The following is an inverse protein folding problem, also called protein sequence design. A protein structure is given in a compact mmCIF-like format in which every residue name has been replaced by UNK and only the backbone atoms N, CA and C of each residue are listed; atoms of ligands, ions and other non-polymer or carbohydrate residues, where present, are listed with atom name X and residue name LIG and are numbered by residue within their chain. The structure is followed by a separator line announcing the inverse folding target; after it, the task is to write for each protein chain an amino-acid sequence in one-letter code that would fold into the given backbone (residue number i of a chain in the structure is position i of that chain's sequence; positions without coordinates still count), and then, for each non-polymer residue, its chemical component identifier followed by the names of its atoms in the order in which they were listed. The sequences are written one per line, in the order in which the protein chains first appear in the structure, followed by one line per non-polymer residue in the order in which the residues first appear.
data_IF_078261736725
#
_entry.id   IF_078261736725
#
_cell.length_a   1.000
_cell.length_b   1.000
_cell.length_c   1.000
_cell.angle_alpha   90.00
_cell.angle_beta   90.00
_cell.angle_gamma   90.00
#
_symmetry.space_group_name_H-M   'P 1'
#
loop_
_entity.id
_entity.type
_entity.pdbx_description
1 polymer ?
2 water ?
#
# COMPACT_ATOMS: atom_id res chain seq x y z
N UNK A 3 -12.88 -5.62 4.83
CA UNK A 3 -11.54 -6.23 5.14
C UNK A 3 -10.82 -6.83 3.90
N UNK A 5 -8.50 -7.12 0.43
CA UNK A 5 -7.30 -6.46 -0.11
C UNK A 5 -7.84 -5.26 -0.91
N UNK A 6 -7.29 -4.07 -0.64
CA UNK A 6 -7.84 -2.80 -1.15
C UNK A 6 -7.49 -2.47 -2.60
N UNK A 7 -8.52 -2.24 -3.40
CA UNK A 7 -8.32 -1.56 -4.67
C UNK A 7 -7.78 -0.18 -4.34
N UNK A 8 -6.97 0.39 -5.26
CA UNK A 8 -6.45 1.74 -5.11
C UNK A 8 -7.48 2.75 -4.64
N UNK A 9 -8.68 2.74 -5.21
CA UNK A 9 -9.70 3.69 -4.79
C UNK A 9 -10.07 3.49 -3.34
N UNK A 10 -10.22 2.23 -2.92
CA UNK A 10 -10.57 1.92 -1.53
C UNK A 10 -9.49 2.39 -0.55
N UNK A 12 -7.36 4.80 -1.23
CA UNK A 12 -7.28 6.24 -1.22
C UNK A 12 -8.32 6.80 -0.24
N UNK A 13 -9.52 6.21 -0.25
CA UNK A 13 -10.63 6.63 0.61
C UNK A 13 -10.27 6.45 2.07
N UNK A 14 -9.70 5.30 2.38
CA UNK A 14 -9.32 5.00 3.76
C UNK A 14 -8.12 5.85 4.22
N UNK A 15 -7.14 6.03 3.33
CA UNK A 15 -5.98 6.90 3.56
C UNK A 15 -6.42 8.30 3.99
N UNK A 16 -7.37 8.84 3.25
CA UNK A 16 -7.93 10.14 3.58
C UNK A 16 -8.74 10.11 4.89
N UNK A 17 -9.67 9.17 5.02
CA UNK A 17 -10.49 9.03 6.26
C UNK A 17 -9.67 8.98 7.54
N UNK A 18 -8.50 8.33 7.47
CA UNK A 18 -7.66 8.19 8.65
C UNK A 18 -7.30 9.50 9.37
N UNK A 19 -7.24 10.62 8.64
CA UNK A 19 -6.83 11.90 9.25
C UNK A 19 -8.01 12.87 9.30
N UNK A 20 -9.20 12.42 8.96
CA UNK A 20 -10.33 13.36 8.87
C UNK A 20 -11.11 13.43 10.19
N UNK A 21 -11.75 14.57 10.45
CA UNK A 21 -12.69 14.68 11.58
C UNK A 21 -13.73 15.72 11.21
N UNK A 22 -14.66 16.03 12.12
CA UNK A 22 -15.71 17.02 11.79
C UNK A 22 -15.20 18.47 11.71
N UNK A 23 -13.94 18.69 12.05
CA UNK A 23 -13.34 20.01 11.86
C UNK A 23 -12.54 20.16 10.55
N UNK A 24 -12.43 19.09 9.77
CA UNK A 24 -11.55 19.07 8.60
C UNK A 24 -12.10 19.75 7.34
N UNK A 25 -11.23 20.50 6.68
CA UNK A 25 -11.48 21.03 5.34
C UNK A 25 -10.85 20.09 4.31
N UNK A 26 -11.65 19.70 3.32
CA UNK A 26 -11.21 18.77 2.28
C UNK A 26 -11.31 19.44 0.92
N UNK A 27 -10.32 19.16 0.07
CA UNK A 27 -10.39 19.61 -1.32
C UNK A 27 -10.49 18.43 -2.31
N UNK A 28 -11.54 18.48 -3.12
CA UNK A 28 -11.69 17.54 -4.23
C UNK A 28 -11.46 18.30 -5.53
N UNK A 29 -10.24 18.15 -6.06
CA UNK A 29 -9.76 18.90 -7.21
C UNK A 29 -10.46 18.51 -8.52
N UNK A 30 -11.03 17.30 -8.55
CA UNK A 30 -11.66 16.72 -9.74
C UNK A 30 -13.01 16.07 -9.42
N UNK A 32 -15.87 15.37 -11.07
CA UNK A 32 -16.57 14.46 -11.98
C UNK A 32 -17.98 14.14 -11.49
N UNK A 33 -18.31 12.85 -11.42
CA UNK A 33 -19.67 12.41 -11.03
C UNK A 33 -19.97 12.52 -9.53
N UNK A 34 -18.96 12.88 -8.74
CA UNK A 34 -19.14 13.09 -7.30
C UNK A 34 -18.76 11.98 -6.34
N UNK A 35 -18.14 10.90 -6.84
CA UNK A 35 -17.88 9.73 -5.99
C UNK A 35 -17.04 10.05 -4.75
N UNK A 36 -15.99 10.83 -4.93
CA UNK A 36 -15.10 11.18 -3.83
C UNK A 36 -15.75 12.23 -2.91
N UNK A 37 -16.42 13.21 -3.51
CA UNK A 37 -17.06 14.25 -2.73
C UNK A 37 -18.13 13.64 -1.81
N UNK A 38 -18.96 12.76 -2.37
CA UNK A 38 -20.02 12.06 -1.62
C UNK A 38 -19.48 11.31 -0.42
N UNK A 39 -18.36 10.62 -0.63
CA UNK A 39 -17.73 9.89 0.44
C UNK A 39 -17.14 10.79 1.51
N UNK A 40 -16.32 11.77 1.09
CA UNK A 40 -15.57 12.57 2.04
C UNK A 40 -16.45 13.59 2.76
N UNK A 41 -17.47 14.13 2.11
CA UNK A 41 -18.34 15.10 2.80
C UNK A 41 -18.76 14.55 4.14
N UNK A 42 -19.30 13.33 4.12
CA UNK A 42 -19.80 12.65 5.31
C UNK A 42 -18.88 12.68 6.51
N UNK A 43 -17.58 12.75 6.21
CA UNK A 43 -16.53 12.55 7.20
C UNK A 43 -15.82 13.87 7.61
N UNK A 44 -16.19 15.00 7.01
CA UNK A 44 -15.49 16.25 7.26
C UNK A 44 -16.38 17.47 7.46
N UNK A 45 -15.77 18.59 7.84
CA UNK A 45 -16.50 19.84 8.03
C UNK A 45 -17.05 20.33 6.72
N UNK A 46 -16.22 20.31 5.68
CA UNK A 46 -16.56 20.93 4.41
C UNK A 46 -15.69 20.37 3.30
N UNK A 47 -16.30 20.20 2.13
CA UNK A 47 -15.56 19.80 0.95
C UNK A 47 -15.73 20.90 -0.08
N UNK A 48 -14.59 21.36 -0.60
CA UNK A 48 -14.61 22.17 -1.80
C UNK A 48 -14.35 21.22 -2.97
N UNK A 49 -15.26 21.23 -3.95
CA UNK A 49 -15.12 20.40 -5.12
C UNK A 49 -15.03 21.25 -6.37
N UNK A 50 -14.08 20.89 -7.25
CA UNK A 50 -13.84 21.62 -8.49
C UNK A 50 -14.04 20.78 -9.75
N UNK A 51 -14.68 21.37 -10.76
CA UNK A 51 -14.75 20.81 -12.10
C UNK A 51 -15.01 21.93 -13.09
N UNK A 52 -14.50 21.73 -14.32
CA UNK A 52 -14.73 22.67 -15.40
C UNK A 52 -16.03 22.40 -16.20
N UNK A 53 -16.74 21.32 -15.88
CA UNK A 53 -17.93 20.93 -16.66
C UNK A 53 -19.25 21.09 -15.92
N UNK A 54 -20.15 21.87 -16.51
CA UNK A 54 -21.49 22.10 -15.99
C UNK A 54 -22.19 20.80 -15.57
N UNK A 55 -22.11 19.78 -16.44
CA UNK A 55 -22.78 18.50 -16.21
C UNK A 55 -22.29 17.78 -14.95
N UNK A 56 -21.00 17.89 -14.65
CA UNK A 56 -20.44 17.32 -13.41
C UNK A 56 -21.13 17.94 -12.20
N UNK A 57 -21.29 19.27 -12.26
CA UNK A 57 -21.93 20.03 -11.20
C UNK A 57 -23.36 19.56 -10.98
N UNK A 58 -24.15 19.54 -12.05
CA UNK A 58 -25.55 19.13 -12.02
C UNK A 58 -25.74 17.71 -11.51
N UNK A 59 -24.85 16.81 -11.93
CA UNK A 59 -24.89 15.41 -11.51
C UNK A 59 -24.58 15.30 -10.02
N UNK A 60 -23.46 15.88 -9.61
CA UNK A 60 -23.04 15.87 -8.20
C UNK A 60 -24.08 16.51 -7.27
N UNK A 61 -24.63 17.66 -7.68
CA UNK A 61 -25.68 18.34 -6.91
C UNK A 61 -26.83 17.42 -6.56
N UNK A 62 -27.52 16.94 -7.59
CA UNK A 62 -28.58 15.94 -7.44
C UNK A 62 -28.20 14.83 -6.48
N UNK A 63 -27.02 14.24 -6.69
CA UNK A 63 -26.55 13.15 -5.84
C UNK A 63 -26.47 13.56 -4.39
N UNK A 64 -25.72 14.64 -4.13
CA UNK A 64 -25.48 15.11 -2.77
C UNK A 64 -26.83 15.42 -2.14
N UNK A 65 -27.68 16.10 -2.91
CA UNK A 65 -29.03 16.41 -2.45
C UNK A 65 -29.81 15.16 -2.02
N UNK A 66 -29.76 14.13 -2.86
CA UNK A 66 -30.43 12.85 -2.58
C UNK A 66 -29.85 12.15 -1.35
N UNK A 67 -28.56 12.38 -1.10
CA UNK A 67 -27.92 11.89 0.10
C UNK A 67 -28.06 12.83 1.30
N UNK A 68 -28.70 13.99 1.11
CA UNK A 68 -28.94 14.95 2.20
C UNK A 68 -27.67 15.72 2.62
N UNK A 69 -26.65 15.65 1.78
CA UNK A 69 -25.33 16.21 2.06
C UNK A 69 -25.32 17.69 1.67
N UNK A 70 -25.02 18.55 2.64
CA UNK A 70 -25.09 20.00 2.49
C UNK A 70 -23.80 20.71 2.80
N UNK A 71 -22.79 19.98 3.25
CA UNK A 71 -21.53 20.63 3.63
C UNK A 71 -20.46 20.62 2.52
N UNK A 72 -20.88 20.95 1.31
CA UNK A 72 -19.96 21.07 0.17
C UNK A 72 -20.08 22.40 -0.54
N UNK A 73 -18.98 22.81 -1.17
CA UNK A 73 -19.01 23.95 -2.07
C UNK A 73 -18.52 23.47 -3.43
N UNK A 74 -19.46 23.44 -4.36
CA UNK A 74 -19.23 22.95 -5.69
C UNK A 74 -18.88 24.14 -6.55
N UNK A 75 -17.70 24.09 -7.17
CA UNK A 75 -17.16 25.24 -7.85
C UNK A 75 -16.90 24.92 -9.32
N UNK A 76 -17.44 25.76 -10.19
CA UNK A 76 -17.20 25.65 -11.61
C UNK A 76 -15.97 26.49 -11.97
N UNK A 77 -14.79 25.89 -11.85
CA UNK A 77 -13.55 26.61 -12.13
C UNK A 77 -12.39 25.61 -12.26
N UNK A 78 -11.25 26.06 -12.80
CA UNK A 78 -10.05 25.22 -12.80
C UNK A 78 -9.50 25.06 -11.39
N UNK A 79 -9.12 23.84 -11.03
CA UNK A 79 -8.49 23.57 -9.72
C UNK A 79 -7.15 24.33 -9.48
N UNK A 80 -6.53 24.84 -10.56
CA UNK A 80 -5.31 25.68 -10.43
C UNK A 80 -5.61 27.00 -9.73
N UNK A 81 -6.88 27.40 -9.74
CA UNK A 81 -7.39 28.55 -9.02
C UNK A 81 -8.05 28.22 -7.68
N UNK A 82 -7.71 27.06 -7.09
CA UNK A 82 -8.29 26.63 -5.81
C UNK A 82 -8.07 27.67 -4.72
N UNK A 83 -6.89 28.27 -4.77
CA UNK A 83 -6.40 29.20 -3.76
C UNK A 83 -7.26 30.45 -3.57
N UNK A 84 -8.19 30.75 -4.49
CA UNK A 84 -9.11 31.89 -4.37
C UNK A 84 -10.41 31.56 -3.64
N UNK A 85 -10.71 30.27 -3.47
CA UNK A 85 -11.98 29.84 -2.85
C UNK A 85 -11.78 29.22 -1.47
N UNK A 86 -10.61 28.61 -1.28
CA UNK A 86 -10.21 27.85 -0.08
C UNK A 86 -9.19 28.62 0.80
N UNK A 87 -9.69 29.29 1.80
CA UNK A 87 -8.86 30.08 2.67
C UNK A 87 -8.36 29.36 3.90
N UNK A 88 -8.85 28.17 4.14
CA UNK A 88 -8.57 27.43 5.34
C UNK A 88 -7.40 26.50 5.08
N UNK A 89 -6.76 26.04 6.12
CA UNK A 89 -5.79 24.95 5.98
C UNK A 89 -6.50 23.69 5.47
N UNK A 90 -5.79 22.86 4.72
CA UNK A 90 -6.39 21.67 4.10
C UNK A 90 -5.94 20.40 4.82
N UNK A 91 -6.90 19.64 5.31
CA UNK A 91 -6.63 18.39 5.96
C UNK A 91 -6.43 17.27 4.96
N UNK A 92 -7.31 17.19 3.98
CA UNK A 92 -7.29 16.13 2.99
C UNK A 92 -7.65 16.60 1.59
N UNK A 93 -6.95 16.03 0.63
CA UNK A 93 -7.25 16.30 -0.77
C UNK A 93 -7.17 15.05 -1.66
N UNK A 94 -7.90 15.11 -2.77
CA UNK A 94 -7.93 14.04 -3.75
C UNK A 94 -7.87 14.61 -5.16
N UNK A 95 -7.03 13.99 -5.98
CA UNK A 95 -6.93 14.39 -7.35
C UNK A 95 -7.04 13.16 -8.27
N UNK A 96 -8.05 13.16 -9.15
CA UNK A 96 -8.18 12.13 -10.18
C UNK A 96 -7.64 12.54 -11.55
N UNK A 97 -6.52 11.91 -11.92
CA UNK A 97 -5.84 12.12 -13.20
C UNK A 97 -6.33 11.12 -14.26
N UNK A 98 -6.73 11.63 -15.42
CA UNK A 98 -7.08 10.80 -16.56
C UNK A 98 -8.42 10.10 -16.39
N UNK A 110 -4.72 19.94 -19.16
CA UNK A 110 -3.35 20.39 -19.43
C UNK A 110 -2.43 20.18 -18.22
N UNK A 111 -1.20 19.66 -18.46
CA UNK A 111 -0.25 19.37 -17.36
C UNK A 111 0.15 20.56 -16.50
N UNK A 112 0.35 21.73 -17.08
CA UNK A 112 0.74 22.88 -16.28
C UNK A 112 -0.30 23.19 -15.19
N UNK A 113 -1.59 23.12 -15.53
CA UNK A 113 -2.64 23.41 -14.54
C UNK A 113 -2.72 22.29 -13.49
N UNK A 114 -2.56 21.03 -13.91
CA UNK A 114 -2.54 19.92 -12.96
C UNK A 114 -1.45 20.11 -11.92
N UNK A 115 -0.22 20.37 -12.38
CA UNK A 115 0.94 20.57 -11.48
C UNK A 115 0.71 21.76 -10.54
N UNK A 116 0.23 22.86 -11.10
CA UNK A 116 -0.10 24.05 -10.32
C UNK A 116 -1.09 23.75 -9.18
N UNK A 117 -2.07 22.92 -9.47
CA UNK A 117 -3.12 22.53 -8.51
C UNK A 117 -2.57 21.66 -7.38
N UNK A 118 -1.65 20.75 -7.71
CA UNK A 118 -1.02 19.84 -6.74
C UNK A 118 -0.06 20.59 -5.79
N UNK A 119 0.78 21.45 -6.36
CA UNK A 119 1.60 22.33 -5.54
C UNK A 119 0.75 23.24 -4.63
N UNK A 120 -0.29 23.86 -5.19
CA UNK A 120 -1.13 24.72 -4.36
C UNK A 120 -1.71 23.99 -3.17
N UNK A 121 -2.10 22.74 -3.37
CA UNK A 121 -2.62 21.85 -2.31
C UNK A 121 -1.55 21.47 -1.29
N UNK A 122 -0.43 20.92 -1.77
CA UNK A 122 0.64 20.58 -0.86
C UNK A 122 1.02 21.78 0.03
N UNK A 123 1.32 22.93 -0.58
CA UNK A 123 1.64 24.15 0.14
C UNK A 123 0.64 24.44 1.25
N UNK A 124 -0.65 24.16 1.00
CA UNK A 124 -1.75 24.46 1.95
C UNK A 124 -2.16 23.30 2.87
N UNK A 125 -1.55 22.13 2.71
CA UNK A 125 -1.90 21.03 3.64
C UNK A 125 -1.42 21.35 5.05
N UNK A 126 -2.19 20.94 6.05
CA UNK A 126 -1.72 20.97 7.42
C UNK A 126 -0.62 19.93 7.53
N UNK A 127 0.25 20.08 8.54
CA UNK A 127 1.18 19.02 8.93
C UNK A 127 0.37 17.81 9.35
N UNK A 128 0.69 16.62 8.83
CA UNK A 128 -0.12 15.45 9.02
C UNK A 128 -1.21 15.30 7.98
N UNK A 129 -1.47 16.36 7.22
CA UNK A 129 -2.41 16.35 6.10
C UNK A 129 -2.03 15.53 4.88
N UNK A 130 -3.06 15.12 4.13
CA UNK A 130 -2.90 14.12 3.09
C UNK A 130 -3.48 14.49 1.74
N UNK A 131 -2.73 14.14 0.70
CA UNK A 131 -3.23 14.13 -0.66
C UNK A 131 -3.09 12.76 -1.31
N UNK A 132 -4.22 12.32 -1.85
CA UNK A 132 -4.32 11.09 -2.64
C UNK A 132 -4.43 11.45 -4.11
N UNK A 133 -3.50 10.95 -4.90
CA UNK A 133 -3.59 11.10 -6.36
C UNK A 133 -3.80 9.75 -7.02
N UNK A 135 -4.19 7.91 -10.42
CA UNK A 135 -3.75 8.06 -11.81
C UNK A 135 -4.31 6.93 -12.69
N UNK A 136 -4.96 7.30 -13.80
CA UNK A 136 -5.70 6.35 -14.63
C UNK A 136 -4.99 6.01 -15.95
N UNK A 143 1.91 8.89 -21.11
CA UNK A 143 1.26 10.19 -21.28
C UNK A 143 2.04 11.29 -20.54
N UNK A 145 1.17 14.14 -19.03
CA UNK A 145 0.64 14.57 -17.74
C UNK A 145 1.07 13.64 -16.62
N UNK A 146 0.88 12.34 -16.83
CA UNK A 146 1.14 11.33 -15.81
C UNK A 146 2.63 11.20 -15.47
N UNK A 147 3.49 11.32 -16.49
CA UNK A 147 4.95 11.28 -16.24
C UNK A 147 5.41 12.48 -15.43
N UNK A 148 4.85 13.65 -15.73
CA UNK A 148 5.25 14.90 -15.07
C UNK A 148 4.81 14.94 -13.60
N UNK A 149 3.59 14.49 -13.32
CA UNK A 149 3.11 14.40 -11.93
C UNK A 149 4.00 13.45 -11.16
N UNK A 150 4.31 12.32 -11.79
CA UNK A 150 5.17 11.36 -11.13
C UNK A 150 6.59 11.84 -10.81
N UNK A 151 7.22 12.57 -11.74
CA UNK A 151 8.58 13.11 -11.50
C UNK A 151 8.50 14.20 -10.42
N UNK A 152 7.42 14.98 -10.46
CA UNK A 152 7.21 15.97 -9.41
C UNK A 152 7.21 15.36 -8.02
N UNK A 153 6.47 14.26 -7.85
CA UNK A 153 6.32 13.60 -6.57
C UNK A 153 7.64 12.94 -6.17
N UNK A 154 8.29 12.29 -7.12
CA UNK A 154 9.56 11.62 -6.87
C UNK A 154 10.58 12.65 -6.36
N UNK A 155 10.49 13.85 -6.92
CA UNK A 155 11.38 14.97 -6.54
C UNK A 155 11.24 15.54 -5.13
N UNK A 156 10.07 15.38 -4.52
CA UNK A 156 9.82 15.97 -3.21
C UNK A 156 10.86 15.57 -2.18
N UNK A 157 11.20 16.55 -1.34
CA UNK A 157 12.04 16.36 -0.17
C UNK A 157 11.41 15.36 0.83
N UNK A 158 12.13 14.26 1.07
CA UNK A 158 11.60 13.18 1.90
C UNK A 158 11.47 13.61 3.35
N UNK A 159 12.11 14.72 3.71
CA UNK A 159 12.00 15.23 5.08
C UNK A 159 10.69 16.03 5.25
N UNK A 160 10.07 16.39 4.14
CA UNK A 160 8.87 17.25 4.15
C UNK A 160 7.59 16.50 3.74
N UNK A 161 7.70 15.67 2.70
CA UNK A 161 6.63 14.74 2.33
C UNK A 161 7.08 13.27 2.33
N UNK A 162 6.17 12.38 2.73
CA UNK A 162 6.32 10.96 2.44
C UNK A 162 5.42 10.65 1.23
N UNK A 163 6.03 10.02 0.23
CA UNK A 163 5.34 9.65 -0.99
C UNK A 163 5.36 8.14 -1.21
N UNK A 165 3.72 4.73 -3.36
CA UNK A 165 3.08 4.14 -4.52
C UNK A 165 2.31 2.90 -4.11
N UNK A 166 1.05 2.82 -4.53
CA UNK A 166 0.23 1.65 -4.31
C UNK A 166 -0.42 1.26 -5.64
N UNK A 167 0.05 0.15 -6.20
CA UNK A 167 -0.19 -0.18 -7.61
C UNK A 167 -0.48 -1.65 -7.81
N UNK A 168 -1.49 -2.00 -8.63
CA UNK A 168 -1.70 -3.42 -8.90
C UNK A 168 -0.61 -4.00 -9.80
N UNK A 169 -0.23 -5.25 -9.55
CA UNK A 169 0.88 -5.87 -10.30
C UNK A 169 0.42 -6.78 -11.42
N UNK A 170 -0.54 -7.63 -11.12
CA UNK A 170 -0.88 -8.79 -11.96
C UNK A 170 -2.18 -8.64 -12.75
N UNK A 171 -2.60 -7.41 -12.99
CA UNK A 171 -3.77 -7.16 -13.82
C UNK A 171 -3.30 -6.97 -15.26
N UNK A 172 -3.96 -7.66 -16.18
CA UNK A 172 -3.59 -7.65 -17.60
C UNK A 172 -3.90 -6.29 -18.22
N UNK A 173 -5.15 -5.85 -18.09
CA UNK A 173 -5.53 -4.49 -18.45
C UNK A 173 -4.88 -3.55 -17.45
N UNK A 174 -4.20 -2.51 -17.94
CA UNK A 174 -3.52 -1.55 -17.07
C UNK A 174 -4.53 -0.76 -16.21
N UNK A 175 -4.56 -1.02 -14.90
CA UNK A 175 -5.56 -0.41 -14.04
C UNK A 175 -5.06 0.89 -13.39
N UNK A 176 -5.96 1.64 -12.71
CA UNK A 176 -5.51 2.81 -11.98
C UNK A 176 -4.57 2.44 -10.82
N UNK A 177 -3.67 3.35 -10.48
CA UNK A 177 -2.86 3.25 -9.27
C UNK A 177 -2.93 4.52 -8.44
N UNK A 178 -2.44 4.42 -7.21
CA UNK A 178 -2.53 5.49 -6.24
C UNK A 178 -1.18 6.00 -5.77
N UNK A 179 -1.08 7.32 -5.70
CA UNK A 179 0.01 8.03 -5.04
C UNK A 179 -0.53 8.65 -3.75
N UNK A 181 0.35 10.90 -0.44
CA UNK A 181 1.24 11.96 0.07
C UNK A 181 0.81 12.43 1.44
N UNK A 182 1.79 12.50 2.35
CA UNK A 182 1.57 13.04 3.68
C UNK A 182 2.59 14.13 3.99
N UNK A 183 2.11 15.28 4.46
CA UNK A 183 2.99 16.35 4.94
C UNK A 183 3.52 16.12 6.35
N UNK A 184 4.85 16.10 6.46
CA UNK A 184 5.56 15.90 7.73
C UNK A 184 5.88 17.17 8.55
N UNK A 185 6.22 18.28 7.91
CA UNK A 185 6.63 19.50 8.67
C UNK A 185 6.34 20.84 7.95
N UNK B 3 -1.07 5.99 13.49
CA UNK B 3 -1.87 6.45 12.31
C UNK B 3 -1.01 7.23 11.32
N UNK B 5 1.52 7.53 8.07
CA UNK B 5 1.72 6.83 6.79
C UNK B 5 2.69 5.64 7.05
N UNK B 6 2.34 4.44 6.60
CA UNK B 6 3.08 3.24 7.01
C UNK B 6 4.34 2.97 6.18
N UNK B 7 5.48 2.81 6.83
CA UNK B 7 6.65 2.26 6.14
C UNK B 7 6.24 0.89 5.59
N UNK B 8 6.88 0.42 4.48
CA UNK B 8 6.55 -0.89 3.91
C UNK B 8 6.51 -2.04 4.94
N UNK B 9 7.35 -1.96 5.97
CA UNK B 9 7.38 -3.02 6.98
C UNK B 9 6.15 -2.97 7.86
N UNK B 10 5.75 -1.76 8.25
CA UNK B 10 4.52 -1.61 9.05
C UNK B 10 3.31 -2.07 8.26
N UNK B 12 3.37 -4.42 5.85
CA UNK B 12 3.35 -5.86 5.78
C UNK B 12 2.72 -6.44 7.03
N UNK B 13 3.05 -5.86 8.18
CA UNK B 13 2.57 -6.33 9.47
C UNK B 13 1.05 -6.12 9.58
N UNK B 14 0.62 -4.93 9.25
CA UNK B 14 -0.82 -4.62 9.22
C UNK B 14 -1.59 -5.59 8.29
N UNK B 15 -1.12 -5.73 7.04
CA UNK B 15 -1.71 -6.58 5.99
C UNK B 15 -2.01 -8.02 6.46
N UNK B 16 -1.03 -8.62 7.11
CA UNK B 16 -1.13 -9.98 7.59
C UNK B 16 -1.95 -10.06 8.87
N UNK B 17 -1.73 -9.15 9.81
CA UNK B 17 -2.51 -9.12 11.05
C UNK B 17 -3.99 -9.10 10.74
N UNK B 18 -4.37 -8.43 9.66
CA UNK B 18 -5.78 -8.26 9.27
C UNK B 18 -6.52 -9.59 9.02
N UNK B 19 -5.80 -10.65 8.61
CA UNK B 19 -6.46 -11.96 8.39
C UNK B 19 -6.09 -12.99 9.45
N UNK B 20 -5.37 -12.56 10.49
CA UNK B 20 -4.95 -13.51 11.53
C UNK B 20 -5.98 -13.62 12.66
N UNK B 21 -6.03 -14.80 13.26
CA UNK B 21 -6.84 -15.12 14.44
C UNK B 21 -6.09 -16.19 15.25
N UNK B 22 -6.64 -16.58 16.40
CA UNK B 22 -5.98 -17.52 17.33
C UNK B 22 -5.83 -18.95 16.78
N UNK B 23 -6.48 -19.20 15.64
CA UNK B 23 -6.40 -20.50 14.98
C UNK B 23 -5.44 -20.51 13.78
N UNK B 24 -4.85 -19.36 13.49
CA UNK B 24 -4.12 -19.19 12.24
C UNK B 24 -2.73 -19.83 12.29
N UNK B 25 -2.38 -20.52 11.22
CA UNK B 25 -1.00 -21.00 11.02
C UNK B 25 -0.33 -19.98 10.11
N UNK B 26 0.88 -19.56 10.51
CA UNK B 26 1.64 -18.55 9.80
C UNK B 26 3.01 -19.17 9.49
N UNK B 27 3.57 -18.86 8.31
CA UNK B 27 4.97 -19.27 7.99
C UNK B 27 5.91 -18.05 7.81
N UNK B 28 6.92 -17.95 8.67
CA UNK B 28 7.95 -16.95 8.44
C UNK B 28 9.07 -17.62 7.66
N UNK B 29 9.14 -17.32 6.37
CA UNK B 29 10.10 -17.99 5.49
C UNK B 29 11.58 -17.59 5.70
N UNK B 30 11.81 -16.43 6.31
CA UNK B 30 13.13 -15.87 6.51
C UNK B 30 13.23 -15.29 7.91
N UNK B 32 15.72 -14.68 10.07
CA UNK B 32 16.73 -13.69 10.40
C UNK B 32 16.79 -13.44 11.89
N UNK B 33 16.72 -12.17 12.31
CA UNK B 33 16.80 -11.79 13.74
C UNK B 33 15.46 -11.97 14.49
N UNK B 34 14.46 -12.47 13.76
CA UNK B 34 13.18 -12.86 14.36
C UNK B 34 12.16 -11.74 14.52
N UNK B 35 12.36 -10.62 13.83
CA UNK B 35 11.44 -9.49 13.93
C UNK B 35 9.99 -9.85 13.55
N UNK B 36 9.81 -10.53 12.42
CA UNK B 36 8.47 -10.91 11.96
C UNK B 36 7.85 -12.04 12.80
N UNK B 37 8.68 -13.01 13.18
CA UNK B 37 8.22 -14.09 14.05
C UNK B 37 7.75 -13.59 15.41
N UNK B 38 8.54 -12.70 16.03
CA UNK B 38 8.20 -12.14 17.34
C UNK B 38 6.87 -11.39 17.27
N UNK B 39 6.65 -10.71 16.16
CA UNK B 39 5.40 -9.97 15.97
C UNK B 39 4.20 -10.87 15.62
N UNK B 40 4.38 -11.78 14.67
CA UNK B 40 3.28 -12.62 14.23
C UNK B 40 2.84 -13.66 15.25
N UNK B 41 3.78 -14.23 16.02
CA UNK B 41 3.41 -15.30 16.96
C UNK B 41 2.31 -14.90 17.96
N UNK B 42 2.33 -13.65 18.42
CA UNK B 42 1.35 -13.19 19.39
C UNK B 42 -0.06 -13.03 18.84
N UNK B 43 -0.20 -13.24 17.54
CA UNK B 43 -1.45 -12.94 16.82
C UNK B 43 -2.04 -14.18 16.11
N UNK B 44 -1.37 -15.32 16.26
CA UNK B 44 -1.74 -16.54 15.55
C UNK B 44 -1.62 -17.79 16.43
N UNK B 45 -2.06 -18.94 15.92
CA UNK B 45 -1.91 -20.18 16.68
C UNK B 45 -0.44 -20.61 16.74
N UNK B 46 0.22 -20.64 15.60
CA UNK B 46 1.56 -21.20 15.50
C UNK B 46 2.28 -20.51 14.37
N UNK B 47 3.56 -20.22 14.56
CA UNK B 47 4.40 -19.69 13.51
C UNK B 47 5.53 -20.69 13.30
N UNK B 48 5.71 -21.08 12.04
CA UNK B 48 6.87 -21.84 11.59
C UNK B 48 7.83 -20.82 11.01
N UNK B 49 9.07 -20.78 11.49
CA UNK B 49 10.08 -19.89 10.92
C UNK B 49 11.30 -20.66 10.44
N UNK B 50 11.82 -20.29 9.26
CA UNK B 50 12.91 -21.01 8.61
C UNK B 50 14.11 -20.10 8.47
N UNK B 51 15.31 -20.69 8.56
CA UNK B 51 16.55 -19.98 8.29
C UNK B 51 17.67 -20.97 8.03
N UNK B 52 18.69 -20.55 7.28
CA UNK B 52 19.86 -21.41 6.98
C UNK B 52 21.04 -21.24 7.96
N UNK B 53 20.93 -20.32 8.91
CA UNK B 53 22.07 -20.07 9.82
C UNK B 53 21.75 -20.40 11.28
N UNK B 54 22.62 -21.21 11.90
CA UNK B 54 22.51 -21.52 13.32
C UNK B 54 22.39 -20.26 14.19
N UNK B 55 23.18 -19.24 13.87
CA UNK B 55 23.26 -18.00 14.64
C UNK B 55 21.89 -17.32 14.79
N UNK B 56 21.14 -17.25 13.69
CA UNK B 56 19.84 -16.61 13.68
C UNK B 56 18.82 -17.37 14.52
N UNK B 57 18.97 -18.69 14.56
CA UNK B 57 18.17 -19.54 15.44
C UNK B 57 18.40 -19.17 16.89
N UNK B 58 19.67 -19.14 17.29
CA UNK B 58 20.09 -18.88 18.67
C UNK B 58 19.64 -17.51 19.14
N UNK B 59 19.83 -16.49 18.30
CA UNK B 59 19.37 -15.14 18.59
C UNK B 59 17.84 -15.10 18.74
N UNK B 60 17.14 -15.55 17.70
CA UNK B 60 15.66 -15.59 17.70
C UNK B 60 15.12 -16.34 18.92
N UNK B 61 15.71 -17.49 19.21
CA UNK B 61 15.30 -18.27 20.39
C UNK B 61 15.36 -17.51 21.70
N UNK B 62 16.54 -17.01 22.06
CA UNK B 62 16.71 -16.22 23.29
C UNK B 62 15.73 -15.05 23.30
N UNK B 63 15.56 -14.43 22.14
CA UNK B 63 14.68 -13.28 21.96
C UNK B 63 13.21 -13.59 22.26
N UNK B 64 12.67 -14.62 21.59
CA UNK B 64 11.34 -15.13 21.87
C UNK B 64 11.23 -15.67 23.29
N UNK B 65 12.31 -16.28 23.79
CA UNK B 65 12.31 -16.71 25.20
C UNK B 65 12.12 -15.54 26.16
N UNK B 66 12.82 -14.44 25.89
CA UNK B 66 12.75 -13.23 26.71
C UNK B 66 11.40 -12.51 26.60
N UNK B 67 10.68 -12.79 25.50
CA UNK B 67 9.32 -12.26 25.31
C UNK B 67 8.24 -13.24 25.80
N UNK B 68 8.66 -14.44 26.20
CA UNK B 68 7.77 -15.49 26.65
C UNK B 68 6.91 -16.08 25.51
N UNK B 69 7.47 -16.11 24.31
CA UNK B 69 6.75 -16.62 23.15
C UNK B 69 7.07 -18.09 22.94
N UNK B 70 6.05 -18.93 23.01
CA UNK B 70 6.24 -20.38 22.98
C UNK B 70 5.70 -21.02 21.70
N UNK B 71 4.67 -20.41 21.12
CA UNK B 71 3.93 -20.97 19.98
C UNK B 71 4.64 -20.84 18.63
N UNK B 72 5.90 -21.26 18.60
CA UNK B 72 6.70 -21.23 17.39
C UNK B 72 7.48 -22.52 17.24
N UNK B 73 7.89 -22.79 16.00
CA UNK B 73 8.76 -23.92 15.67
C UNK B 73 9.86 -23.39 14.74
N UNK B 74 11.05 -23.24 15.28
CA UNK B 74 12.15 -22.70 14.51
C UNK B 74 12.84 -23.85 13.80
N UNK B 75 12.99 -23.73 12.48
CA UNK B 75 13.53 -24.81 11.66
C UNK B 75 14.79 -24.36 10.93
N UNK B 76 15.86 -25.12 11.14
CA UNK B 76 17.12 -24.90 10.44
C UNK B 76 17.06 -25.65 9.11
N UNK B 77 16.46 -25.03 8.10
CA UNK B 77 16.33 -25.67 6.80
C UNK B 77 16.01 -24.60 5.76
N UNK B 78 16.46 -24.81 4.53
CA UNK B 78 16.08 -23.93 3.41
C UNK B 78 14.55 -23.85 3.33
N UNK B 79 14.03 -22.68 2.97
CA UNK B 79 12.56 -22.49 2.95
C UNK B 79 11.82 -23.20 1.77
N UNK B 80 12.58 -23.65 0.76
CA UNK B 80 12.00 -24.41 -0.36
C UNK B 80 11.49 -25.77 0.11
N UNK B 81 11.93 -26.18 1.29
CA UNK B 81 11.45 -27.39 1.95
C UNK B 81 10.34 -27.17 3.00
N UNK B 82 9.63 -26.04 2.96
CA UNK B 82 8.55 -25.80 3.93
C UNK B 82 7.49 -26.90 3.95
N UNK B 83 7.16 -27.43 2.77
CA UNK B 83 6.12 -28.47 2.56
C UNK B 83 6.32 -29.72 3.41
N UNK B 84 7.57 -30.02 3.74
CA UNK B 84 7.89 -31.14 4.62
C UNK B 84 7.50 -30.97 6.09
N UNK B 85 7.54 -29.74 6.61
CA UNK B 85 7.28 -29.47 8.04
C UNK B 85 5.88 -28.92 8.35
N UNK B 86 5.29 -28.27 7.37
CA UNK B 86 4.03 -27.53 7.57
C UNK B 86 2.91 -28.31 6.90
N UNK B 87 2.13 -29.02 7.71
CA UNK B 87 1.09 -29.89 7.17
C UNK B 87 -0.30 -29.24 7.18
N UNK B 88 -0.40 -28.06 7.79
CA UNK B 88 -1.68 -27.31 7.91
C UNK B 88 -1.93 -26.36 6.76
N UNK B 89 -3.21 -25.95 6.57
CA UNK B 89 -3.40 -24.84 5.64
C UNK B 89 -2.74 -23.57 6.20
N UNK B 90 -2.31 -22.66 5.33
CA UNK B 90 -1.54 -21.51 5.78
C UNK B 90 -2.35 -20.23 5.67
N UNK B 91 -2.47 -19.51 6.76
CA UNK B 91 -3.23 -18.28 6.77
C UNK B 91 -2.44 -17.08 6.23
N UNK B 92 -1.20 -16.92 6.66
CA UNK B 92 -0.37 -15.77 6.29
C UNK B 92 1.09 -16.23 6.19
N UNK B 93 1.87 -15.58 5.34
CA UNK B 93 3.33 -15.89 5.23
C UNK B 93 4.10 -14.60 4.92
N UNK B 94 5.42 -14.62 5.13
CA UNK B 94 6.23 -13.44 4.90
C UNK B 94 7.65 -13.89 4.49
N UNK B 95 8.22 -13.22 3.49
CA UNK B 95 9.64 -13.35 3.12
C UNK B 95 10.29 -11.96 3.26
N UNK B 96 11.55 -11.90 3.71
CA UNK B 96 12.34 -10.67 3.58
C UNK B 96 13.50 -10.98 2.67
N UNK B 97 13.49 -10.35 1.49
CA UNK B 97 14.40 -10.71 0.41
C UNK B 97 15.37 -9.59 0.01
N UNK B 98 16.49 -9.99 -0.58
CA UNK B 98 17.34 -9.07 -1.31
C UNK B 98 16.97 -9.14 -2.78
N UNK B 99 17.92 -8.79 -3.65
CA UNK B 99 17.69 -8.79 -5.08
C UNK B 99 17.79 -10.21 -5.66
N UNK B 100 16.75 -10.63 -6.38
CA UNK B 100 16.77 -11.90 -7.11
C UNK B 100 16.57 -11.64 -8.60
N UNK B 101 17.69 -11.68 -9.33
CA UNK B 101 17.72 -11.36 -10.75
C UNK B 101 16.86 -12.33 -11.54
N UNK B 102 15.99 -11.82 -12.39
CA UNK B 102 15.18 -12.69 -13.24
C UNK B 102 16.13 -13.57 -14.06
N UNK B 103 15.73 -14.83 -14.24
CA UNK B 103 16.56 -15.85 -14.89
C UNK B 103 16.90 -15.50 -16.34
N UNK B 104 18.10 -15.88 -16.75
CA UNK B 104 18.49 -15.83 -18.15
C UNK B 104 17.68 -16.87 -18.92
N UNK B 105 16.73 -16.39 -19.74
CA UNK B 105 15.84 -17.27 -20.53
C UNK B 105 16.60 -18.05 -21.60
N UNK B 106 17.80 -17.57 -21.92
CA UNK B 106 18.78 -18.36 -22.65
C UNK B 106 19.40 -19.36 -21.67
N UNK B 110 15.06 -24.41 -13.84
CA UNK B 110 14.94 -24.48 -12.38
C UNK B 110 14.80 -23.10 -11.76
N UNK B 111 13.58 -22.77 -11.25
CA UNK B 111 13.42 -21.51 -10.53
C UNK B 111 14.36 -21.43 -9.33
N UNK B 112 14.78 -20.23 -8.97
CA UNK B 112 15.49 -20.03 -7.72
C UNK B 112 14.68 -20.67 -6.56
N UNK B 113 15.42 -21.23 -5.62
CA UNK B 113 14.90 -21.82 -4.40
C UNK B 113 13.82 -20.98 -3.68
N UNK B 114 13.95 -19.66 -3.77
CA UNK B 114 13.01 -18.76 -3.11
C UNK B 114 11.70 -18.69 -3.87
N UNK B 115 11.79 -18.74 -5.20
CA UNK B 115 10.64 -18.79 -6.08
C UNK B 115 9.81 -20.05 -5.87
N UNK B 116 10.52 -21.14 -5.64
CA UNK B 116 9.98 -22.45 -5.29
C UNK B 116 9.25 -22.45 -3.94
N UNK B 117 9.81 -21.74 -2.95
CA UNK B 117 9.15 -21.59 -1.65
C UNK B 117 7.89 -20.71 -1.76
N UNK B 118 8.00 -19.64 -2.54
CA UNK B 118 6.84 -18.76 -2.76
C UNK B 118 5.65 -19.53 -3.36
N UNK B 119 5.87 -20.25 -4.47
CA UNK B 119 4.82 -21.06 -5.11
C UNK B 119 4.28 -22.11 -4.16
N UNK B 120 5.18 -22.72 -3.38
CA UNK B 120 4.73 -23.67 -2.38
C UNK B 120 3.87 -23.01 -1.33
N UNK B 121 4.16 -21.75 -0.99
CA UNK B 121 3.31 -21.00 -0.07
C UNK B 121 1.94 -20.72 -0.70
N UNK B 122 1.97 -20.18 -1.91
CA UNK B 122 0.74 -19.81 -2.62
C UNK B 122 -0.19 -21.02 -2.77
N UNK B 123 0.38 -22.15 -3.20
CA UNK B 123 -0.37 -23.42 -3.27
C UNK B 123 -1.05 -23.78 -1.95
N UNK B 124 -0.39 -23.49 -0.83
CA UNK B 124 -0.88 -23.89 0.49
C UNK B 124 -1.71 -22.83 1.25
N UNK B 125 -1.83 -21.63 0.69
CA UNK B 125 -2.56 -20.56 1.36
C UNK B 125 -4.04 -20.91 1.37
N UNK B 126 -4.72 -20.63 2.47
CA UNK B 126 -6.17 -20.68 2.49
C UNK B 126 -6.73 -19.61 1.54
N UNK B 127 -7.99 -19.76 1.14
CA UNK B 127 -8.65 -18.69 0.42
C UNK B 127 -8.84 -17.57 1.46
N UNK B 128 -8.51 -16.32 1.07
CA UNK B 128 -8.50 -15.19 2.00
C UNK B 128 -7.12 -15.01 2.64
N UNK B 129 -6.29 -16.03 2.55
CA UNK B 129 -4.94 -15.95 3.11
C UNK B 129 -4.02 -15.02 2.35
N UNK B 130 -2.92 -14.59 3.00
CA UNK B 130 -2.04 -13.55 2.48
C UNK B 130 -0.53 -13.88 2.56
N UNK B 131 0.21 -13.34 1.61
CA UNK B 131 1.69 -13.47 1.56
C UNK B 131 2.25 -12.06 1.40
N UNK B 132 3.02 -11.61 2.39
CA UNK B 132 3.74 -10.36 2.26
C UNK B 132 5.18 -10.68 1.84
N UNK B 133 5.66 -10.08 0.76
CA UNK B 133 7.07 -10.23 0.39
C UNK B 133 7.75 -8.87 0.44
N UNK B 135 11.06 -6.77 -0.03
CA UNK B 135 12.27 -6.86 -0.86
C UNK B 135 13.15 -5.62 -0.67
N UNK B 136 14.42 -5.83 -0.34
CA UNK B 136 15.36 -4.71 -0.18
C UNK B 136 16.66 -4.93 -0.97
N UNK B 137 16.83 -4.19 -2.06
CA UNK B 137 18.01 -4.35 -2.90
C UNK B 137 19.24 -3.94 -2.10
N UNK B 138 19.22 -2.71 -1.59
CA UNK B 138 20.26 -2.20 -0.71
C UNK B 138 21.52 -1.81 -1.45
N UNK B 139 22.61 -1.63 -0.69
CA UNK B 139 23.94 -1.28 -1.21
C UNK B 139 24.32 -2.06 -2.46
N UNK B 140 24.15 -3.39 -2.40
CA UNK B 140 24.49 -4.31 -3.49
C UNK B 140 23.86 -3.91 -4.83
N UNK B 141 22.67 -3.31 -4.77
CA UNK B 141 21.97 -2.82 -5.95
C UNK B 141 21.08 -3.86 -6.60
N UNK B 142 20.12 -3.40 -7.38
CA UNK B 142 19.21 -4.28 -8.12
C UNK B 142 18.37 -3.52 -9.12
N UNK B 143 17.57 -4.24 -9.90
CA UNK B 143 16.76 -3.65 -10.96
C UNK B 143 15.34 -4.22 -10.93
N UNK B 145 12.98 -3.94 -13.04
CA UNK B 145 12.55 -4.43 -14.35
C UNK B 145 13.13 -5.81 -14.68
N UNK B 146 14.14 -6.23 -13.92
CA UNK B 146 14.75 -7.54 -14.08
C UNK B 146 14.77 -8.29 -12.74
N UNK B 147 13.61 -8.32 -12.09
CA UNK B 147 13.41 -8.95 -10.77
C UNK B 147 12.57 -10.23 -10.88
N UNK B 148 13.15 -11.36 -10.46
CA UNK B 148 12.46 -12.66 -10.54
C UNK B 148 11.15 -12.76 -9.75
N UNK B 149 11.13 -12.23 -8.53
CA UNK B 149 9.92 -12.26 -7.72
C UNK B 149 8.84 -11.45 -8.44
N UNK B 150 9.18 -10.24 -8.84
CA UNK B 150 8.23 -9.37 -9.52
C UNK B 150 7.72 -10.02 -10.79
N UNK B 151 8.61 -10.60 -11.59
CA UNK B 151 8.23 -11.25 -12.84
C UNK B 151 7.22 -12.37 -12.58
N UNK B 152 7.48 -13.15 -11.53
CA UNK B 152 6.58 -14.21 -11.14
C UNK B 152 5.21 -13.69 -10.68
N UNK B 153 5.20 -12.67 -9.84
CA UNK B 153 3.95 -12.11 -9.28
C UNK B 153 3.08 -11.50 -10.38
N UNK B 154 3.71 -10.69 -11.24
CA UNK B 154 3.07 -10.11 -12.42
C UNK B 154 2.34 -11.18 -13.26
N UNK B 155 3.02 -12.32 -13.48
CA UNK B 155 2.44 -13.44 -14.21
C UNK B 155 1.34 -14.26 -13.55
N UNK B 156 1.04 -14.00 -12.28
CA UNK B 156 -0.06 -14.71 -11.62
C UNK B 156 -1.42 -14.30 -12.19
N UNK B 157 -2.34 -15.26 -12.25
CA UNK B 157 -3.70 -15.10 -12.78
C UNK B 157 -4.50 -14.23 -11.84
N UNK B 158 -4.87 -13.04 -12.31
CA UNK B 158 -5.65 -12.08 -11.51
C UNK B 158 -6.96 -12.62 -10.95
N UNK B 159 -7.42 -13.75 -11.46
CA UNK B 159 -8.70 -14.31 -11.02
C UNK B 159 -8.45 -15.18 -9.80
N UNK B 160 -7.21 -15.60 -9.63
CA UNK B 160 -6.83 -16.45 -8.52
C UNK B 160 -6.14 -15.63 -7.41
N UNK B 161 -5.37 -14.62 -7.80
CA UNK B 161 -4.62 -13.81 -6.85
C UNK B 161 -4.76 -12.32 -7.16
N UNK B 162 -4.75 -11.51 -6.11
CA UNK B 162 -4.52 -10.08 -6.23
C UNK B 162 -3.14 -9.77 -5.69
N UNK B 163 -2.34 -9.11 -6.51
CA UNK B 163 -1.00 -8.72 -6.12
C UNK B 163 -0.81 -7.22 -6.22
N UNK B 165 1.75 -3.70 -5.33
CA UNK B 165 3.04 -3.10 -5.03
C UNK B 165 2.80 -1.88 -4.15
N UNK B 166 3.53 -1.84 -3.04
CA UNK B 166 3.54 -0.71 -2.12
C UNK B 166 4.99 -0.26 -1.95
N UNK B 167 5.30 0.93 -2.46
CA UNK B 167 6.69 1.38 -2.47
C UNK B 167 6.90 2.88 -2.33
N UNK B 168 7.93 3.29 -1.58
CA UNK B 168 8.29 4.70 -1.43
C UNK B 168 8.77 5.28 -2.76
N UNK B 169 8.30 6.47 -3.09
CA UNK B 169 8.62 7.10 -4.37
C UNK B 169 9.75 8.11 -4.30
N UNK B 170 9.94 8.70 -3.13
CA UNK B 170 10.67 9.96 -3.05
C UNK B 170 11.82 9.90 -2.06
N UNK B 171 12.37 8.71 -1.86
CA UNK B 171 13.51 8.54 -0.99
C UNK B 171 14.82 8.38 -1.76
N UNK B 172 15.86 8.97 -1.18
CA UNK B 172 17.10 9.26 -1.85
C UNK B 172 17.86 7.94 -1.97
N UNK B 173 18.20 7.32 -0.85
CA UNK B 173 18.66 5.95 -0.84
C UNK B 173 17.46 5.03 -1.08
N UNK B 174 17.62 4.13 -2.04
CA UNK B 174 16.59 3.20 -2.50
C UNK B 174 16.06 2.24 -1.38
N UNK B 175 14.82 2.49 -0.92
CA UNK B 175 14.25 1.82 0.25
C UNK B 175 13.68 0.42 -0.06
N UNK B 176 13.30 -0.36 0.99
CA UNK B 176 12.61 -1.60 0.69
C UNK B 176 11.23 -1.33 0.13
N UNK B 177 10.75 -2.27 -0.69
CA UNK B 177 9.39 -2.23 -1.18
C UNK B 177 8.66 -3.53 -0.84
N UNK B 178 7.32 -3.45 -0.89
CA UNK B 178 6.48 -4.55 -0.46
C UNK B 178 5.58 -5.11 -1.59
N UNK B 179 5.52 -6.43 -1.66
CA UNK B 179 4.54 -7.15 -2.47
C UNK B 179 3.47 -7.76 -1.56
N UNK B 181 0.16 -10.14 -1.49
CA UNK B 181 -0.57 -11.15 -2.25
C UNK B 181 -1.75 -11.68 -1.44
N UNK B 182 -2.92 -11.79 -2.06
CA UNK B 182 -4.03 -12.47 -1.41
C UNK B 182 -4.63 -13.52 -2.33
N UNK B 183 -5.00 -14.68 -1.77
CA UNK B 183 -5.66 -15.73 -2.55
C UNK B 183 -7.14 -15.46 -2.65
N UNK B 184 -7.67 -15.49 -3.87
CA UNK B 184 -9.09 -15.26 -4.13
C UNK B 184 -9.96 -16.55 -4.19
N UNK B 185 -9.37 -17.66 -4.63
CA UNK B 185 -10.07 -18.98 -4.68
C UNK B 185 -9.11 -20.17 -4.85
#
# INVERSE_FOLDING_TARGET
SNAXIKRPIHXSHDFLAEVLDDESIVVDATXGNGNDTAFLAGLSKKVYAFDVQEQALGKTSQRLSDLGIENTELILDGHENLDHYVREPIRAAIFNLGYLPSADKSVITKPHTTLEAIEKILDRLEVGGRLAIXIYYGHDGGDXEKDAVLEYVIGLDQRVFTAXLYQPLNQINTPPFLVXLEKLQ
SNAXIKRPIHXSHDFLAEVLDDESIVVDATXGNGNDTAFLAGLSKKVYAFDVQEQALGKTSQRLSDLGIENTELILDGHENLDHYVREPIRAAIFNLGYLPSADKSVITKPHTTLEAIEKILDRLEVGGRLAIXIYYGHDGGDXEKDAVLEYVIGLDQRVFTAXLYQPLNQINTPPFLVXLEKLQ
#
